data_IF_498718483995
#
_entry.id   IF_498718483995
#
_cell.length_a   1.000
_cell.length_b   1.000
_cell.length_c   1.000
_cell.angle_alpha   90.00
_cell.angle_beta   90.00
_cell.angle_gamma   90.00
#
_symmetry.space_group_name_H-M   'P 1'
#
loop_
_entity.id
_entity.type
_entity.pdbx_description
1 polymer ?
#
# COMPACT_ATOMS: atom_id res chain seq x y z
N UNK A 1 18.14 10.26 13.40
CA UNK A 1 18.04 10.44 11.85
C UNK A 1 17.28 9.13 10.70
N UNK A 2 16.36 9.21 11.69
CA UNK A 2 15.81 7.90 11.11
C UNK A 2 14.56 8.68 9.85
N UNK A 3 13.49 9.47 10.40
CA UNK A 3 12.56 9.94 9.94
C UNK A 3 12.58 10.78 8.74
N UNK A 4 13.98 10.92 8.28
CA UNK A 4 14.38 11.99 6.82
C UNK A 4 14.47 11.12 6.15
N UNK A 5 14.78 9.64 6.12
CA UNK A 5 14.18 8.50 5.28
C UNK A 5 13.62 8.13 4.63
N UNK A 6 12.35 7.94 5.66
CA UNK A 6 11.08 6.92 5.86
C UNK A 6 10.68 8.23 4.89
N UNK A 7 10.28 9.48 4.91
CA UNK A 7 9.85 10.45 4.44
C UNK A 7 9.98 10.85 2.77
N UNK A 8 11.69 10.90 2.69
CA UNK A 8 12.13 10.83 1.30
C UNK A 8 11.62 9.62 0.51
N UNK A 9 11.33 8.39 1.29
CA UNK A 9 10.91 7.14 0.33
C UNK A 9 9.42 6.90 0.22
N UNK A 10 8.32 7.76 0.79
CA UNK A 10 7.47 8.35 0.96
C UNK A 10 6.81 9.07 -0.38
N UNK A 11 7.53 10.27 -0.33
CA UNK A 11 7.39 10.86 -0.91
C UNK A 11 7.69 10.60 -2.78
N UNK A 12 8.79 9.82 -2.84
CA UNK A 12 9.14 9.00 -4.34
C UNK A 12 8.29 7.77 -4.09
N UNK A 13 7.62 6.97 -3.50
CA UNK A 13 6.62 6.21 -4.11
C UNK A 13 5.44 7.11 -4.23
N UNK A 14 5.17 7.91 -3.51
CA UNK A 14 3.59 8.72 -4.27
C UNK A 14 3.73 9.85 -5.37
N UNK A 15 5.26 10.27 -5.66
CA UNK A 15 5.80 10.57 -6.89
C UNK A 15 5.35 9.67 -8.64
N UNK A 16 6.07 8.37 -8.39
CA UNK A 16 6.01 7.56 -8.82
C UNK A 16 4.01 6.84 -9.22
N UNK A 17 3.69 6.86 -8.30
CA UNK A 17 2.17 6.77 -7.85
C UNK A 17 1.20 7.81 -8.81
N UNK A 18 2.17 9.14 -8.46
CA UNK A 18 0.97 10.13 -9.18
C UNK A 18 1.24 10.36 -10.66
N UNK A 19 2.50 9.55 -10.95
CA UNK A 19 2.96 9.61 -12.35
C UNK A 19 2.47 8.80 -13.40
N UNK A 20 2.40 7.72 -12.75
CA UNK A 20 1.18 6.37 -12.94
C UNK A 20 -0.27 6.50 -13.57
N UNK A 21 -1.07 7.31 -12.56
CA UNK A 21 -2.28 7.59 -12.29
C UNK A 21 -2.50 8.76 -13.33
N UNK A 22 -1.51 9.47 -14.01
CA UNK A 22 -1.97 10.83 -14.45
C UNK A 22 -1.59 9.82 -16.10
N UNK A 23 -1.68 8.88 -16.54
CA UNK A 23 -0.98 8.22 -17.58
C UNK A 23 -0.16 8.70 -18.44
N UNK A 24 0.78 9.43 -17.91
CA UNK A 24 2.34 10.04 -18.03
C UNK A 24 3.28 9.23 -18.19
N UNK A 25 3.31 8.26 -17.70
CA UNK A 25 4.25 7.04 -16.78
C UNK A 25 5.87 6.78 -18.12
N UNK A 26 4.98 7.04 -19.22
CA UNK A 26 4.96 5.80 -19.96
C UNK A 26 6.81 7.09 -20.99
N UNK A 27 6.69 7.96 -20.37
CA UNK A 27 7.58 9.23 -20.59
C UNK A 27 9.20 9.14 -19.74
N UNK A 28 9.01 8.29 -18.23
CA UNK A 28 9.51 8.21 -17.71
C UNK A 28 10.06 6.44 -16.86
N UNK A 29 9.57 5.48 -17.35
CA UNK A 29 9.96 4.05 -17.37
C UNK A 29 11.21 3.95 -17.04
N UNK A 30 12.25 4.19 -17.67
CA UNK A 30 13.09 3.50 -17.04
C UNK A 30 13.80 4.57 -15.66
N UNK A 31 13.25 5.33 -15.45
CA UNK A 31 13.48 6.76 -14.26
C UNK A 31 12.76 5.66 -13.07
N UNK A 32 11.61 4.96 -13.70
CA UNK A 32 10.43 4.53 -12.68
C UNK A 32 11.44 3.40 -12.11
N UNK A 33 11.95 2.59 -13.20
CA UNK A 33 12.75 1.21 -12.84
C UNK A 33 13.82 1.54 -11.87
N UNK A 34 14.74 2.82 -12.10
CA UNK A 34 15.79 2.50 -11.55
C UNK A 34 15.72 3.15 -10.17
N UNK A 35 14.50 3.78 -10.11
CA UNK A 35 14.13 3.93 -8.51
C UNK A 35 13.49 3.08 -7.72
N UNK A 36 12.50 2.24 -8.50
CA UNK A 36 12.15 1.47 -7.61
C UNK A 36 13.03 0.47 -7.35
N UNK A 37 13.78 0.35 -8.71
CA UNK A 37 15.45 -0.79 -7.89
C UNK A 37 16.15 -0.49 -6.91
N UNK A 38 16.36 0.87 -6.50
CA UNK A 38 17.18 1.26 -4.96
C UNK A 38 16.04 1.36 -3.80
N UNK A 39 14.72 0.90 -4.45
CA UNK A 39 13.49 0.53 -2.91
C UNK A 39 13.84 -1.01 -2.56
N UNK A 40 14.13 -1.32 -3.63
CA UNK A 40 14.23 -3.30 -3.64
C UNK A 40 14.44 -3.69 -2.00
N UNK A 41 15.69 -2.90 -1.55
CA UNK A 41 16.04 -3.52 -0.07
C UNK A 41 14.64 -3.45 0.75
N UNK A 42 14.88 -4.19 1.98
CA UNK A 42 13.72 -4.40 2.71
C UNK A 42 13.78 -3.24 3.95
N UNK A 43 12.64 -2.36 3.40
CA UNK A 43 12.01 -1.19 4.28
C UNK A 43 10.82 -1.53 5.06
N UNK A 44 11.55 -1.67 6.56
CA UNK A 44 10.93 -2.16 7.33
C UNK A 44 10.25 -0.67 7.91
N UNK A 45 9.14 -0.31 7.22
CA UNK A 45 7.97 0.99 7.66
C UNK A 45 6.94 0.62 8.63
N UNK A 46 6.34 0.77 9.31
CA UNK A 46 5.53 0.48 10.53
C UNK A 46 4.00 1.68 9.51
N UNK A 47 4.39 2.36 8.67
CA UNK A 47 3.54 2.91 7.76
C UNK A 47 2.48 2.20 6.75
N UNK A 48 1.56 1.57 6.77
CA UNK A 48 0.44 1.17 6.32
C UNK A 48 0.58 1.96 4.92
N UNK A 49 0.12 3.06 4.50
CA UNK A 49 0.41 3.83 3.02
C UNK A 49 1.54 3.14 2.35
N UNK A 50 2.75 3.55 3.23
CA UNK A 50 3.93 3.58 2.54
C UNK A 50 4.55 1.67 2.06
N UNK A 51 4.05 0.95 2.82
CA UNK A 51 4.12 -0.35 2.79
C UNK A 51 3.26 -0.97 1.83
N UNK A 52 2.14 -0.45 1.68
CA UNK A 52 0.93 -0.86 0.50
C UNK A 52 1.60 -0.60 -0.84
N UNK A 53 1.69 0.93 -0.79
CA UNK A 53 1.98 1.49 -1.89
C UNK A 53 3.11 0.94 -2.64
N UNK A 54 4.46 0.34 -1.99
CA UNK A 54 5.45 -0.24 -2.45
C UNK A 54 5.42 -1.48 -3.08
N UNK A 55 4.39 -2.11 -2.16
CA UNK A 55 4.11 -3.78 -2.84
C UNK A 55 3.51 -3.19 -4.56
N UNK A 56 2.33 -2.49 -3.79
CA UNK A 56 1.43 -2.12 -5.51
C UNK A 56 1.96 -1.85 -6.66
N UNK A 57 3.45 -1.05 -6.37
CA UNK A 57 4.28 -0.42 -7.07
C UNK A 57 5.25 -1.53 -8.02
N UNK A 58 5.45 -2.63 -7.06
CA UNK A 58 6.49 -3.67 -7.21
C UNK A 58 5.72 -4.21 -7.92
N UNK A 59 4.69 -5.17 -8.26
CA UNK A 59 3.95 -6.31 -8.10
C UNK A 59 3.61 -5.43 -9.49
N UNK A 60 3.36 -4.23 -9.81
CA UNK A 60 2.77 -3.83 -11.65
C UNK A 60 3.67 -3.79 -12.09
N UNK A 61 5.51 -3.77 -11.57
CA UNK A 61 6.13 -4.27 -12.72
C UNK A 61 6.54 -5.91 -12.94
N UNK A 62 5.83 -6.83 -12.30
CA UNK A 62 6.04 -8.08 -12.45
C UNK A 62 7.27 -8.90 -11.40
N UNK A 63 7.37 -7.51 -10.29
CA UNK A 63 8.62 -8.03 -9.27
C UNK A 63 7.73 -8.89 -8.51
N UNK A 64 7.91 -9.79 -8.11
CA UNK A 64 7.42 -10.44 -6.81
C UNK A 64 8.01 -9.98 -5.59
N UNK A 65 6.89 -9.38 -4.61
CA UNK A 65 6.74 -9.13 -3.39
C UNK A 65 6.32 -9.62 -2.56
N UNK A 66 7.00 -10.86 -1.29
CA UNK A 66 6.26 -11.30 -0.32
C UNK A 66 5.14 -10.54 0.37
N UNK A 67 3.47 -10.78 0.54
CA UNK A 67 2.44 -10.70 1.25
C UNK A 67 2.73 -10.56 2.60
N UNK A 68 3.32 -11.17 3.10
CA UNK A 68 4.39 -11.58 4.46
C UNK A 68 4.36 -10.13 5.23
N UNK A 69 4.63 -9.36 4.05
CA UNK A 69 5.05 -7.83 4.87
C UNK A 69 3.81 -6.89 5.34
N UNK A 70 2.87 -7.96 5.45
CA UNK A 70 1.26 -7.39 5.54
C UNK A 70 1.20 -8.02 7.17
N UNK A 71 2.13 -8.96 7.68
CA UNK A 71 1.76 -9.96 8.80
C UNK A 71 1.72 -8.81 9.79
N UNK A 72 2.36 -7.52 9.88
CA UNK A 72 2.73 -6.76 11.38
C UNK A 72 1.70 -5.57 11.36
N UNK A 73 0.92 -5.87 10.14
CA UNK A 73 -0.65 -4.72 10.02
C UNK A 73 -1.33 -5.66 11.29
N UNK A 74 -1.55 -7.09 11.18
CA UNK A 74 -2.30 -8.18 11.86
C UNK A 74 -1.86 -7.92 13.87
N UNK A 75 -3.04 -8.56 14.25
CA UNK A 75 -3.16 -8.54 16.15
C UNK A 75 -2.62 -9.71 16.37
N UNK A 76 -2.69 -10.40 17.09
CA UNK A 76 -2.18 -10.97 18.42
C UNK A 76 -3.63 -12.36 17.60
N UNK A 77 -3.99 -12.19 17.23
CA UNK A 77 -5.72 -12.86 17.30
C UNK A 77 -5.65 -13.18 15.52
N UNK A 78 -4.47 -12.55 14.90
CA UNK A 78 -4.24 -12.83 13.40
C UNK A 78 -5.21 -12.33 12.06
N UNK A 79 -5.95 -10.94 13.27
CA UNK A 79 -6.82 -9.84 12.37
C UNK A 79 -6.03 -8.89 11.89
N UNK A 80 -6.39 -8.30 10.90
CA UNK A 80 -5.53 -6.40 10.67
C UNK A 80 -6.25 -5.86 12.28
N UNK A 81 -5.29 -4.83 12.28
CA UNK A 81 -5.47 -4.32 13.84
C UNK A 81 -6.53 -3.03 13.38
N UNK A 82 -7.08 -3.38 14.46
CA UNK A 82 -8.16 -2.25 14.39
C UNK A 82 -7.89 -0.18 14.42
N UNK A 83 -6.69 -0.36 15.07
CA UNK A 83 -6.20 0.91 14.93
C UNK A 83 -5.71 1.84 13.40
N UNK A 84 -5.74 0.81 12.75
CA UNK A 84 -5.66 0.74 11.23
C UNK A 84 -6.91 1.86 10.51
N UNK A 85 -7.97 1.26 10.79
CA UNK A 85 -9.41 2.17 10.93
C UNK A 85 -8.81 3.53 10.39
N UNK A 86 -8.55 4.25 11.62
CA UNK A 86 -8.17 5.96 11.39
C UNK A 86 -7.04 6.52 10.50
N UNK A 87 -6.34 5.13 9.42
CA UNK A 87 -5.39 5.50 8.53
C UNK A 87 -6.17 5.52 7.15
N UNK A 88 -7.13 6.81 6.87
CA UNK A 88 -7.52 6.00 5.21
C UNK A 88 -7.41 5.81 4.31
N UNK A 89 -5.96 6.92 4.13
CA UNK A 89 -4.74 6.62 3.29
C UNK A 89 -4.35 5.07 3.29
N UNK A 90 -3.92 4.90 4.05
CA UNK A 90 -3.45 3.66 4.11
C UNK A 90 -4.27 2.39 3.81
N UNK A 91 -5.66 2.22 4.64
CA UNK A 91 -6.63 1.79 3.80
C UNK A 91 -6.93 1.56 2.52
N UNK A 92 -7.32 2.48 2.07
CA UNK A 92 -7.31 2.77 0.54
C UNK A 92 -6.15 1.99 -0.50
N UNK A 93 -5.10 2.46 0.10
CA UNK A 93 -3.68 1.65 -0.86
C UNK A 93 -3.51 0.52 0.07
N UNK A 94 -3.91 -0.59 0.72
CA UNK A 94 -4.22 -1.74 1.33
C UNK A 94 -5.17 -2.27 0.29
N UNK A 95 -6.55 -1.66 0.18
CA UNK A 95 -7.54 -2.47 -0.62
C UNK A 95 -6.95 -2.58 -2.27
N UNK A 96 -6.23 -1.80 -2.51
CA UNK A 96 -5.81 -1.35 -4.03
C UNK A 96 -4.44 -2.12 -4.45
N UNK A 97 -3.76 -2.67 -3.13
CA UNK A 97 -2.58 -3.36 -3.22
C UNK A 97 -3.05 -4.85 -3.00
N UNK A 98 -3.93 -5.42 -2.56
CA UNK A 98 -4.65 -6.84 -2.30
C UNK A 98 -4.96 -6.90 -3.81
N UNK A 99 -5.88 -6.36 -4.56
CA UNK A 99 -5.92 -6.79 -5.76
C UNK A 99 -4.86 -7.47 -7.01
N UNK A 100 -3.86 -7.25 -6.48
CA UNK A 100 -2.93 -8.05 -7.03
C UNK A 100 -1.98 -9.01 -6.56
N UNK A 101 -3.35 -9.70 -5.50
CA UNK A 101 -2.94 -11.26 -5.06
C UNK A 101 -3.11 -12.13 -5.95
N UNK A 102 -1.71 -13.57 -6.08
CA UNK A 102 -2.07 -14.51 -6.56
C UNK A 102 -2.60 -15.73 -5.46
N UNK A 103 -2.76 -16.82 -6.41
CA UNK A 103 -3.04 -17.73 -5.58
C UNK A 103 -2.31 -18.43 -4.46
N UNK A 104 -2.85 -18.23 -3.22
CA UNK A 104 -2.57 -18.77 -1.68
C UNK A 104 -2.01 -17.85 -1.23
N UNK A 105 -2.46 -17.06 -1.02
CA UNK A 105 -2.05 -14.85 -0.50
C UNK A 105 -3.21 -14.94 0.66
N UNK A 106 -3.66 -15.78 1.56
CA UNK A 106 -5.23 -15.51 2.20
C UNK A 106 -4.67 -14.09 2.67
N UNK A 107 -3.94 -13.70 3.30
CA UNK A 107 -3.95 -12.41 3.87
C UNK A 107 -4.20 -11.24 2.89
N UNK A 108 -4.15 -11.52 1.54
CA UNK A 108 -4.78 -10.39 0.68
C UNK A 108 -6.46 -10.32 0.59
N UNK A 109 -6.94 -11.42 0.55
CA UNK A 109 -8.15 -11.96 0.60
C UNK A 109 -8.66 -11.09 1.73
N UNK A 110 -8.35 -11.62 2.69
CA UNK A 110 -8.38 -10.83 4.45
C UNK A 110 -8.64 -9.66 4.25
N UNK A 111 -7.57 -9.20 4.11
CA UNK A 111 -7.33 -7.48 3.44
C UNK A 111 -8.55 -6.72 2.42
N UNK A 112 -8.30 -7.33 1.61
CA UNK A 112 -9.70 -7.02 0.84
C UNK A 112 -11.44 -6.97 1.94
N UNK A 113 -10.97 -8.13 2.62
CA UNK A 113 -12.63 -7.71 3.63
C UNK A 113 -12.65 -7.20 4.55
N UNK A 114 -11.28 -6.87 5.05
CA UNK A 114 -11.31 -5.57 6.16
C UNK A 114 -11.36 -4.30 5.47
N UNK A 115 -10.23 -3.81 4.83
CA UNK A 115 -10.60 -2.77 3.96
C UNK A 115 -11.50 -2.21 3.14
N UNK A 116 -12.67 -3.46 2.49
CA UNK A 116 -13.89 -3.13 1.88
C UNK A 116 -14.95 -2.47 2.71
N UNK A 117 -15.09 -3.27 4.26
CA UNK A 117 -15.97 -2.97 5.38
C UNK A 117 -16.00 -1.97 5.74
N UNK A 118 -14.63 -1.27 6.05
CA UNK A 118 -13.85 0.15 6.56
C UNK A 118 -14.44 1.16 5.67
N UNK A 119 -13.82 0.79 4.30
CA UNK A 119 -13.83 2.08 3.82
C UNK A 119 -15.41 2.37 3.58
N UNK A 120 -16.17 1.29 3.19
CA UNK A 120 -17.87 1.57 3.36
C UNK A 120 -18.75 2.30 4.14
N UNK A 121 -18.12 2.14 5.34
CA UNK A 121 -18.41 2.55 6.87
C UNK A 121 -18.22 3.85 6.58
N UNK A 122 -16.68 4.36 6.00
CA UNK A 122 -16.60 5.76 6.39
C UNK A 122 -17.14 6.65 5.62
N UNK A 123 -17.91 6.18 4.03
CA UNK A 123 -18.31 6.66 3.01
C UNK A 123 -19.90 6.83 3.32
N UNK A 124 -20.49 6.19 4.31
CA UNK A 124 -21.93 5.86 4.78
C UNK A 124 -21.70 6.85 6.09
N UNK A 125 -20.46 7.38 6.70
CA UNK A 125 -20.83 8.33 7.64
C UNK A 125 -20.71 9.77 6.91
N UNK A 126 -20.46 9.92 5.86
CA UNK A 126 -20.32 11.28 5.06
C UNK A 126 -21.43 11.37 4.59
N UNK A 127 -22.20 10.69 4.07
CA UNK A 127 -23.80 11.22 3.43
C UNK A 127 -24.68 11.02 4.74
N UNK A 128 -24.25 10.98 6.24
CA UNK A 128 -25.00 11.77 7.25
C UNK A 128 -24.64 12.84 7.72
N UNK A 129 -23.81 13.37 7.05
CA UNK A 129 -22.82 14.92 7.37
C UNK A 129 -23.65 16.01 6.58
N UNK A 130 -24.36 15.52 5.70
CA UNK A 130 -24.98 16.63 5.03
C UNK A 130 -25.93 17.34 5.03
#
# INVERSE_FOLDING_TARGET
MITTTANKLAHKLHMIDSVQRLGVAYHFEKQIEDELGKLSHDLDSDDLYVVSLRFRLFRQQGVKISCDVFEKFKDDEGKFKESLINDIRGMLSLYEAAYLAIRGEDILDEAIVFTTTHLKSVISISDHSH
#
